data_IF_897071911198
#
_entry.id   IF_897071911198
#
_cell.length_a   1.000
_cell.length_b   1.000
_cell.length_c   1.000
_cell.angle_alpha   90.00
_cell.angle_beta   90.00
_cell.angle_gamma   90.00
#
_symmetry.space_group_name_H-M   'P 1'
#
loop_
_entity.id
_entity.type
_entity.pdbx_description
1 polymer ?
#
# COMPACT_ATOMS: atom_id res chain seq x y z
N UNK A 1 -1.95 -11.93 -7.34
CA UNK A 1 -1.76 -11.39 -6.16
C UNK A 1 -0.71 -10.66 -5.57
N UNK A 2 -1.13 -9.59 -4.54
CA UNK A 2 -0.17 -8.54 -4.31
C UNK A 2 1.05 -9.20 -3.27
N UNK A 3 2.38 -8.87 -4.02
CA UNK A 3 3.60 -9.11 -3.46
C UNK A 3 3.95 -9.64 -2.05
N UNK A 4 4.91 -9.95 -1.76
CA UNK A 4 5.21 -9.93 -0.27
C UNK A 4 5.93 -8.68 0.41
N UNK A 5 6.49 -7.76 -0.60
CA UNK A 5 6.84 -6.61 -0.74
C UNK A 5 5.41 -5.40 -0.23
N UNK A 6 4.37 -5.34 -0.81
CA UNK A 6 3.13 -5.17 -0.19
C UNK A 6 2.14 -5.30 0.90
N UNK A 7 2.60 -6.79 0.87
CA UNK A 7 2.00 -7.17 2.66
C UNK A 7 2.93 -6.53 3.30
N UNK A 8 4.30 -6.31 3.36
CA UNK A 8 5.20 -5.95 4.24
C UNK A 8 4.96 -4.50 4.47
N UNK A 9 5.03 -3.58 3.54
CA UNK A 9 4.53 -2.65 3.76
C UNK A 9 3.67 -2.04 4.09
N UNK A 10 2.20 -2.83 4.11
CA UNK A 10 1.17 -2.62 5.12
C UNK A 10 1.06 -3.09 6.17
N UNK A 11 1.89 -3.73 6.78
CA UNK A 11 2.04 -4.33 7.89
C UNK A 11 3.13 -2.97 9.18
N UNK A 12 3.73 -2.93 8.29
CA UNK A 12 4.93 -1.88 8.88
C UNK A 12 3.86 -0.61 8.87
N UNK A 13 3.21 0.11 8.02
CA UNK A 13 2.02 1.35 7.94
C UNK A 13 0.87 1.28 8.88
N UNK A 14 0.71 -0.07 9.35
CA UNK A 14 -0.43 -0.28 10.16
C UNK A 14 0.07 -0.45 11.56
N UNK A 15 1.29 -0.98 11.72
CA UNK A 15 1.89 -0.72 13.11
C UNK A 15 2.07 0.49 13.30
N UNK A 16 2.74 1.59 12.92
CA UNK A 16 3.04 3.35 12.47
C UNK A 16 1.43 3.86 12.47
N UNK A 17 0.09 3.58 12.22
CA UNK A 17 -1.02 4.10 11.98
C UNK A 17 -1.34 3.73 13.49
N UNK A 18 -1.05 2.67 14.10
CA UNK A 18 -1.33 2.11 16.01
C UNK A 18 -0.84 2.63 16.69
N UNK A 19 0.57 3.65 16.23
CA UNK A 19 1.48 4.23 16.81
C UNK A 19 1.03 5.88 16.82
N UNK A 20 -0.34 6.21 16.69
CA UNK A 20 -0.67 7.43 16.31
C UNK A 20 -0.17 8.20 14.82
N UNK A 21 0.82 7.37 14.15
CA UNK A 21 0.99 7.60 12.95
C UNK A 21 1.96 8.74 12.50
N UNK A 22 2.04 9.65 13.69
CA UNK A 22 3.14 11.05 13.70
C UNK A 22 4.03 10.97 14.57
N UNK A 23 4.07 10.12 15.53
CA UNK A 23 5.40 9.98 16.44
C UNK A 23 6.38 8.96 15.42
N UNK A 24 7.60 9.16 15.40
CA UNK A 24 8.91 8.82 14.73
C UNK A 24 8.93 7.53 15.13
N UNK A 25 9.35 6.54 14.93
CA UNK A 25 9.35 5.05 15.26
C UNK A 25 10.85 4.32 14.53
N UNK A 26 11.35 3.52 15.09
CA UNK A 26 12.70 3.29 14.54
C UNK A 26 12.29 2.01 13.78
N UNK A 27 13.01 2.15 12.56
CA UNK A 27 13.19 0.79 11.81
C UNK A 27 13.10 -0.44 12.34
N UNK A 28 14.13 -0.57 13.44
CA UNK A 28 14.73 -1.90 14.24
C UNK A 28 12.97 -2.18 14.65
N UNK A 29 12.54 -1.15 15.88
CA UNK A 29 11.43 -1.26 16.14
C UNK A 29 10.40 -2.32 15.62
N UNK A 30 9.97 -1.56 14.41
CA UNK A 30 9.14 -2.15 13.28
C UNK A 30 9.70 -3.48 13.13
N UNK A 31 10.76 -3.69 12.59
CA UNK A 31 11.28 -4.94 12.11
C UNK A 31 11.21 -5.95 13.43
N UNK A 32 11.25 -5.63 14.00
CA UNK A 32 11.67 -6.70 15.21
C UNK A 32 9.86 -6.88 15.63
N UNK A 33 8.69 -5.83 15.68
CA UNK A 33 7.33 -5.97 16.46
C UNK A 33 6.73 -6.69 15.01
N UNK A 34 6.80 -6.30 13.72
CA UNK A 34 6.56 -7.38 12.67
C UNK A 34 7.26 -8.80 12.32
N UNK A 35 8.42 -9.01 12.76
CA UNK A 35 9.02 -10.02 12.22
C UNK A 35 9.53 -9.74 11.02
N UNK A 36 10.45 -8.76 10.80
CA UNK A 36 10.26 -8.08 9.08
C UNK A 36 11.86 -8.37 8.89
N UNK A 37 12.20 -8.50 7.69
CA UNK A 37 13.86 -8.82 7.50
C UNK A 37 13.83 -6.72 7.26
N UNK A 38 14.80 -6.21 8.14
CA UNK A 38 15.25 -5.55 8.22
C UNK A 38 15.85 -4.42 6.98
N UNK A 39 16.98 -5.08 6.32
CA UNK A 39 17.09 -4.72 5.10
C UNK A 39 15.95 -4.29 4.10
N UNK A 40 15.17 -5.54 3.81
CA UNK A 40 14.22 -5.02 2.71
C UNK A 40 12.90 -4.44 3.59
N UNK A 41 12.75 -3.97 4.31
CA UNK A 41 11.99 -2.84 5.45
C UNK A 41 12.55 -1.59 5.31
N UNK A 42 13.47 -1.46 5.04
CA UNK A 42 14.49 -0.12 4.77
C UNK A 42 14.20 0.38 2.90
N UNK A 43 14.23 -0.85 2.48
CA UNK A 43 13.50 -0.27 0.76
C UNK A 43 12.50 -0.05 0.70
N UNK A 44 11.79 -0.93 1.49
CA UNK A 44 9.73 -0.67 1.21
C UNK A 44 9.95 0.78 1.95
N UNK A 45 10.20 1.12 3.18
CA UNK A 45 10.08 2.61 3.08
C UNK A 45 10.58 3.75 2.88
N UNK A 46 11.70 4.05 2.24
CA UNK A 46 12.25 4.34 1.24
C UNK A 46 11.56 4.75 -0.31
N UNK A 47 10.80 3.51 -0.90
CA UNK A 47 10.07 3.40 -1.27
C UNK A 47 8.58 4.31 -1.23
N UNK A 48 7.98 4.10 -0.06
CA UNK A 48 6.63 5.03 0.35
C UNK A 48 7.25 6.17 0.86
N UNK A 49 8.25 6.84 1.06
CA UNK A 49 8.52 8.32 1.35
C UNK A 49 8.50 9.31 -0.03
N UNK A 50 9.00 8.86 -0.98
CA UNK A 50 9.11 9.23 -2.45
C UNK A 50 7.52 9.88 -2.67
N UNK A 51 6.42 9.28 -2.57
CA UNK A 51 4.82 9.81 -2.61
C UNK A 51 4.26 10.34 -1.55
N UNK A 52 5.22 10.45 0.02
CA UNK A 52 4.76 11.00 1.17
C UNK A 52 3.73 10.33 1.36
N UNK A 53 4.02 9.07 1.73
CA UNK A 53 3.17 8.08 2.52
C UNK A 53 4.12 8.10 4.09
N UNK A 54 4.95 7.77 4.21
CA UNK A 54 6.03 8.26 4.73
C UNK A 54 6.78 9.11 5.10
N UNK A 55 6.92 10.04 5.90
CA UNK A 55 8.62 10.90 6.21
C UNK A 55 9.95 10.28 7.12
N UNK A 56 10.91 9.99 6.74
CA UNK A 56 11.96 9.82 7.71
C UNK A 56 12.36 10.71 8.83
N UNK A 57 12.72 10.59 9.98
CA UNK A 57 13.23 11.86 11.27
C UNK A 57 14.85 11.72 11.48
N UNK A 58 15.76 12.48 11.17
CA UNK A 58 17.10 12.37 11.43
C UNK A 58 17.02 12.17 13.50
N UNK A 59 18.49 11.63 13.78
CA UNK A 59 18.81 11.29 15.10
C UNK A 59 18.31 10.32 16.35
N UNK A 60 18.77 11.04 17.38
CA UNK A 60 18.80 9.29 18.32
C UNK A 60 17.15 9.03 18.18
N UNK A 61 16.05 10.16 18.39
CA UNK A 61 14.60 10.23 18.26
C UNK A 61 13.80 10.22 17.09
N UNK A 62 14.81 9.99 15.83
CA UNK A 62 14.80 9.58 14.53
C UNK A 62 14.00 8.12 14.07
N UNK A 63 13.44 7.89 13.48
CA UNK A 63 12.87 6.90 12.48
C UNK A 63 11.89 7.28 11.37
N UNK A 64 11.01 6.32 11.44
CA UNK A 64 9.39 6.96 10.40
C UNK A 64 8.60 7.02 11.07
N UNK A 65 7.84 8.11 10.36
CA UNK A 65 6.41 8.37 10.82
C UNK A 65 5.60 8.60 9.23
N UNK A 66 4.37 8.51 9.77
CA UNK A 66 3.08 8.59 8.66
C UNK A 66 3.54 10.02 8.04
N UNK A 67 3.46 9.97 6.94
CA UNK A 67 3.63 11.27 6.08
C UNK A 67 1.97 12.56 6.02
N UNK A 68 1.15 11.63 6.34
CA UNK A 68 -0.60 11.57 6.01
C UNK A 68 -1.38 11.43 7.05
N UNK A 69 -2.14 12.18 7.55
CA UNK A 69 -3.40 10.99 8.56
C UNK A 69 -3.65 9.71 8.30
N UNK A 70 -3.44 9.05 8.98
CA UNK A 70 -4.04 7.41 8.85
C UNK A 70 -5.25 6.99 8.42
N UNK A 71 -6.20 8.03 8.42
CA UNK A 71 -7.92 8.13 7.07
C UNK A 71 -7.21 8.25 6.52
N UNK A 72 -6.29 9.10 5.71
CA UNK A 72 -6.19 9.39 4.51
C UNK A 72 -5.15 9.01 3.76
N UNK A 73 -4.93 7.51 3.89
CA UNK A 73 -4.00 6.50 3.39
C UNK A 73 -4.48 5.71 2.75
N UNK A 74 -5.37 5.21 1.62
CA UNK A 74 -6.00 3.88 1.51
C UNK A 74 -4.68 2.73 1.09
N UNK A 75 -5.58 1.68 1.52
CA UNK A 75 -4.88 0.14 0.81
C UNK A 75 -4.30 0.53 -0.53
N UNK A 76 -5.68 1.29 -1.27
CA UNK A 76 -4.88 1.18 -2.85
C UNK A 76 -3.65 2.57 -2.74
N UNK A 77 -3.53 3.34 -1.96
CA UNK A 77 -2.19 3.93 -2.23
C UNK A 77 -0.66 3.21 -1.74
N UNK A 78 -0.99 2.36 -0.70
CA UNK A 78 -0.05 1.69 -0.85
C UNK A 78 0.24 0.60 -2.13
N UNK A 79 -0.53 -0.09 -2.93
CA UNK A 79 0.10 -1.17 -3.66
C UNK A 79 0.26 -0.65 -4.74
N UNK A 80 -0.53 0.42 -5.07
CA UNK A 80 -0.02 1.37 -6.26
C UNK A 80 1.52 1.55 -6.14
N UNK A 81 2.27 1.58 -4.91
CA UNK A 81 3.79 2.05 -4.94
C UNK A 81 4.24 1.17 -4.81
N UNK A 82 3.37 -0.17 -4.57
CA UNK A 82 4.73 -1.13 -4.37
C UNK A 82 4.18 -2.25 -5.05
N UNK A 83 3.33 -2.52 -5.84
CA UNK A 83 2.76 -3.51 -6.82
C UNK A 83 2.62 -2.25 -8.53
N UNK A 84 2.03 -1.53 -8.25
CA UNK A 84 1.66 -0.72 -8.95
C UNK A 84 -0.17 -0.94 -9.55
N UNK A 85 0.18 -0.87 -11.05
CA UNK A 85 -1.31 -0.69 -10.93
C UNK A 85 -2.36 -1.73 -10.49
N UNK A 86 -3.79 -1.13 -10.16
CA UNK A 86 -4.57 -2.47 -9.67
C UNK A 86 -5.50 -2.66 -10.56
N UNK A 87 -4.79 -3.43 -11.85
CA UNK A 87 -5.15 -3.93 -12.97
C UNK A 87 -4.85 -5.11 -13.39
N UNK A 88 -5.34 -6.51 -13.59
CA UNK A 88 -4.91 -7.37 -14.16
C UNK A 88 -4.55 -7.33 -15.73
N UNK A 89 -4.78 -6.37 -16.42
CA UNK A 89 -4.12 -6.31 -17.69
C UNK A 89 -3.88 -4.89 -18.13
N UNK A 90 -2.91 -4.38 -18.96
CA UNK A 90 -2.78 -3.34 -18.80
C UNK A 90 -3.51 -2.44 -19.91
N UNK A 91 -4.71 -2.84 -20.76
CA UNK A 91 -5.44 -2.48 -21.30
C UNK A 91 -6.66 -1.93 -20.93
N UNK A 92 -6.79 -2.32 -19.35
CA UNK A 92 -7.95 -1.78 -17.93
C UNK A 92 -6.84 -0.70 -16.98
N UNK A 93 -5.79 -0.56 -17.06
CA UNK A 93 -4.87 0.02 -16.23
C UNK A 93 -5.37 1.51 -16.51
N UNK A 94 -5.47 2.19 -15.33
CA UNK A 94 -5.39 3.98 -15.07
C UNK A 94 -4.31 4.22 -15.55
N UNK A 95 -3.49 3.81 -14.89
CA UNK A 95 -2.19 4.71 -14.72
C UNK A 95 -0.94 3.98 -15.42
N UNK A 96 -1.20 3.01 -16.45
CA UNK A 96 0.02 2.26 -17.18
C UNK A 96 -0.79 1.38 -18.36
N UNK A 97 -1.75 2.39 -18.85
CA UNK A 97 -2.62 1.77 -20.07
C UNK A 97 -1.75 1.36 -21.13
N UNK A 98 -1.68 0.45 -22.03
CA UNK A 98 -1.25 -0.30 -22.74
C UNK A 98 -2.64 -1.03 -23.88
N UNK A 99 -2.48 -1.34 -24.82
CA UNK A 99 -3.52 -1.59 -25.53
C UNK A 99 -2.60 -3.29 -25.63
N UNK A 100 -3.58 -4.49 -25.68
CA UNK A 100 -2.62 -5.84 -26.04
C UNK A 100 -2.37 -5.77 -27.32
N UNK A 101 -1.14 -6.18 -27.80
CA UNK A 101 -0.22 -6.77 -29.17
C UNK A 101 -0.97 -7.67 -30.12
N UNK A 102 -2.01 -8.49 -29.36
CA UNK A 102 -3.19 -9.62 -30.01
C UNK A 102 -4.40 -8.88 -29.81
N UNK A 103 -4.45 -7.61 -29.99
CA UNK A 103 -5.80 -7.02 -29.50
C UNK A 103 -6.54 -6.81 -30.45
N UNK A 104 -7.53 -7.30 -31.23
CA UNK A 104 -8.47 -6.99 -32.29
C UNK A 104 -9.22 -5.64 -32.33
N UNK A 105 -10.05 -6.18 -31.50
CA UNK A 105 -10.98 -4.71 -30.79
C UNK A 105 -11.34 -4.56 -29.96
N UNK A 106 -11.15 -3.35 -29.09
CA UNK A 106 -11.13 -3.70 -27.48
C UNK A 106 -12.68 -3.24 -26.96
N UNK A 107 -13.29 -2.16 -27.97
CA UNK A 107 -14.64 -1.99 -28.01
C UNK A 107 -16.03 -3.45 -27.73
N UNK A 108 -15.47 -4.62 -28.70
CA UNK A 108 -15.98 -5.96 -28.43
C UNK A 108 -15.12 -6.80 -27.53
N UNK A 109 -14.45 -6.66 -26.62
CA UNK A 109 -13.53 -7.72 -25.95
C UNK A 109 -14.36 -8.22 -25.09
N UNK A 110 -14.58 -9.52 -24.53
CA UNK A 110 -15.71 -9.92 -23.61
C UNK A 110 -14.52 -9.81 -22.44
N UNK A 111 -13.03 -10.25 -22.55
CA UNK A 111 -11.95 -10.41 -21.65
C UNK A 111 -12.04 -8.91 -20.83
N UNK A 112 -12.17 -7.70 -21.91
CA UNK A 112 -11.73 -6.43 -21.50
C UNK A 112 -12.76 -6.00 -20.57
N UNK A 113 -13.52 -6.55 -21.02
CA UNK A 113 -15.04 -6.12 -20.13
C UNK A 113 -15.32 -6.46 -18.57
N UNK A 114 -14.99 -7.77 -18.41
CA UNK A 114 -14.63 -8.73 -17.51
C UNK A 114 -13.72 -8.02 -16.32
N UNK A 115 -12.67 -7.60 -16.88
CA UNK A 115 -11.11 -7.62 -16.37
C UNK A 115 -11.67 -5.70 -16.04
N UNK A 116 -12.65 -4.95 -16.23
CA UNK A 116 -12.99 -3.39 -16.32
C UNK A 116 -13.20 -3.75 -14.81
N UNK A 117 -14.87 -4.43 -15.05
CA UNK A 117 -15.69 -4.53 -13.80
C UNK A 117 -14.49 -4.78 -12.58
N UNK A 118 -13.76 -6.21 -12.94
CA UNK A 118 -12.91 -6.31 -11.55
C UNK A 118 -11.71 -5.27 -11.01
N UNK A 119 -11.44 -4.62 -11.89
CA UNK A 119 -10.20 -3.32 -11.84
C UNK A 119 -11.26 -2.55 -10.58
N UNK A 120 -12.41 -2.04 -11.20
CA UNK A 120 -13.53 -1.22 -10.47
C UNK A 120 -13.66 -1.67 -9.19
N UNK A 121 -13.92 -2.42 -9.00
CA UNK A 121 -14.49 -3.09 -7.78
C UNK A 121 -13.44 -3.51 -6.91
N UNK A 122 -12.15 -3.94 -7.42
CA UNK A 122 -10.79 -3.81 -6.60
C UNK A 122 -10.62 -2.61 -6.17
N UNK A 123 -10.63 -1.50 -6.88
CA UNK A 123 -10.07 -0.13 -6.72
C UNK A 123 -11.32 0.39 -5.62
N UNK A 124 -12.57 0.32 -5.80
CA UNK A 124 -13.55 1.06 -5.07
C UNK A 124 -13.25 0.44 -3.60
N UNK A 125 -12.91 -1.73 -3.64
CA UNK A 125 -12.81 -1.55 -2.39
C UNK A 125 -11.42 -1.36 -1.21
N UNK A 126 -10.85 -1.16 -2.23
CA UNK A 126 -9.20 -0.75 -1.58
C UNK A 126 -9.01 0.86 -1.10
N UNK A 127 -10.08 1.75 -2.30
CA UNK A 127 -9.57 2.93 -1.85
C UNK A 127 -10.40 3.75 -0.57
N UNK A 128 -11.47 2.70 -0.18
CA UNK A 128 -12.57 2.72 0.57
C UNK A 128 -11.92 2.47 1.96
N UNK A 129 -10.70 1.45 2.19
CA UNK A 129 -10.18 0.87 3.31
C UNK A 129 -8.67 1.40 3.72
N UNK A 130 -8.64 2.35 4.99
CA UNK A 130 -7.81 2.79 5.17
C UNK A 130 -7.12 2.59 6.77
N UNK A 131 -5.71 3.18 6.40
CA UNK A 131 -4.72 2.50 7.78
C UNK A 131 -5.35 2.70 9.18
N UNK A 132 -6.68 4.29 9.50
CA UNK A 132 -7.11 4.48 10.57
C UNK A 132 -7.76 3.12 11.13
N UNK A 133 -8.93 3.15 10.40
CA UNK A 133 -9.85 2.01 10.34
C UNK A 133 -9.12 0.35 10.81
N UNK A 134 -8.15 0.25 9.72
CA UNK A 134 -7.32 -1.09 9.74
C UNK A 134 -6.87 -1.22 11.28
N UNK A 135 -6.27 -0.32 11.94
CA UNK A 135 -5.53 -0.44 12.74
C UNK A 135 -6.02 -0.20 13.87
N UNK A 136 -7.01 0.07 14.22
CA UNK A 136 -8.21 0.40 15.13
C UNK A 136 -8.82 -1.00 14.81
N UNK A 137 -9.24 -1.87 14.27
CA UNK A 137 -9.79 -3.11 14.28
C UNK A 137 -8.54 -4.01 14.92
N UNK A 138 -7.26 -3.49 14.29
CA UNK A 138 -6.00 -4.63 15.10
C UNK A 138 -6.27 -3.97 16.75
N UNK A 139 -6.43 -2.97 16.89
CA UNK A 139 -6.10 -2.95 18.52
C UNK A 139 -7.66 -3.79 19.06
N UNK A 140 -8.71 -3.77 18.51
CA UNK A 140 -9.77 -4.58 19.06
C UNK A 140 -9.59 -5.40 19.92
N UNK A 141 -9.05 -6.25 17.77
CA UNK A 141 -8.98 -7.99 18.24
C UNK A 141 -7.16 -7.90 19.25
N UNK A 142 -7.20 -7.23 19.76
CA UNK A 142 -5.63 -7.64 20.48
C UNK A 142 -4.63 -8.05 19.81
N UNK A 143 -4.80 -7.55 18.41
CA UNK A 143 -3.21 -8.15 17.97
C UNK A 143 -2.19 -7.02 17.31
N UNK A 144 -2.18 -6.25 18.00
CA UNK A 144 -1.37 -4.91 18.27
C UNK A 144 -1.63 -4.48 19.72
#
# INVERSE_FOLDING_TARGET
MISQKARYALRALLYLAARGGDTPVQISEIAEAERLPRKFLEQILLELKKPGIVRSHRGRSGGYSLGRAPKDISFADVLRVTDGPLALSPCVSVMAYRKCDDCFEESVCAIRKALLAARDATAQILESRNLAAAAQQLRRSGAL
#
